data_IF_686021972296
#
_entry.id   IF_686021972296
#
_cell.length_a   1.000
_cell.length_b   1.000
_cell.length_c   1.000
_cell.angle_alpha   90.00
_cell.angle_beta   90.00
_cell.angle_gamma   90.00
#
_symmetry.space_group_name_H-M   'P 1'
#
loop_
_entity.id
_entity.type
_entity.pdbx_description
1 polymer ?
#
# COMPACT_ATOMS: atom_id res chain seq x y z
N UNK A 1 -1.40 28.79 -2.96
CA UNK A 1 -0.42 27.80 -2.59
C UNK A 1 -0.33 26.26 -2.31
N UNK A 2 -0.83 25.57 -1.32
CA UNK A 2 -0.56 24.13 -1.17
C UNK A 2 -1.85 23.29 -2.03
N UNK A 3 -2.86 23.54 -2.60
CA UNK A 3 -4.03 23.47 -3.28
C UNK A 3 -3.30 23.37 -4.45
N UNK A 4 -3.06 24.44 -4.87
CA UNK A 4 -2.65 25.02 -6.28
C UNK A 4 -1.18 23.90 -6.93
N UNK A 5 -0.48 23.84 -5.70
CA UNK A 5 0.84 22.91 -5.80
C UNK A 5 0.62 21.68 -6.48
N UNK A 6 -0.45 21.17 -5.30
CA UNK A 6 -0.79 19.61 -4.99
C UNK A 6 -2.00 19.58 -6.91
N UNK A 7 -2.55 20.56 -7.26
CA UNK A 7 -3.64 20.22 -8.75
C UNK A 7 -4.90 20.00 -7.97
N UNK A 8 -5.18 19.42 -9.31
CA UNK A 8 -6.62 18.69 -8.51
C UNK A 8 -6.76 17.58 -8.61
N UNK A 9 -7.09 17.44 -7.01
CA UNK A 9 -6.73 15.95 -6.05
C UNK A 9 -7.97 15.30 -6.89
N UNK A 10 -9.19 16.08 -7.14
CA UNK A 10 -9.94 15.17 -7.55
C UNK A 10 -10.09 13.73 -8.56
N UNK A 11 -9.30 14.62 -9.42
CA UNK A 11 -9.27 13.95 -10.71
C UNK A 11 -8.67 12.39 -9.96
N UNK A 12 -8.27 12.15 -9.24
CA UNK A 12 -7.56 10.85 -8.68
C UNK A 12 -6.50 10.61 -9.43
N UNK A 13 -5.58 11.61 -10.08
CA UNK A 13 -3.97 11.77 -10.14
C UNK A 13 -3.00 11.87 -9.83
N UNK A 14 -3.54 12.97 -8.39
CA UNK A 14 -2.93 13.14 -7.45
C UNK A 14 -2.68 11.85 -6.28
N UNK A 15 -1.03 11.34 -5.86
CA UNK A 15 -0.93 10.51 -5.20
C UNK A 15 -0.26 11.17 -3.65
N UNK A 16 -0.41 11.27 -2.85
CA UNK A 16 -0.16 12.06 -1.58
C UNK A 16 0.32 10.65 -0.65
N UNK A 17 2.01 11.01 -0.50
CA UNK A 17 2.78 10.20 0.05
C UNK A 17 3.66 10.88 1.34
N UNK A 18 4.16 10.09 2.50
CA UNK A 18 4.28 10.78 3.43
C UNK A 18 4.94 9.16 4.62
N UNK A 19 5.29 9.36 5.41
CA UNK A 19 5.80 8.55 6.37
C UNK A 19 5.00 8.60 7.75
N UNK A 20 4.24 7.86 8.13
CA UNK A 20 3.10 7.96 8.67
C UNK A 20 2.19 9.47 9.07
N UNK A 21 1.69 9.17 7.54
CA UNK A 21 1.14 10.27 6.70
C UNK A 21 -0.35 10.66 7.53
N UNK A 22 -0.99 9.56 8.05
CA UNK A 22 -2.17 9.92 8.77
C UNK A 22 -2.86 11.34 9.57
N UNK A 23 -1.49 11.38 10.37
CA UNK A 23 -1.39 12.47 11.42
C UNK A 23 -1.08 13.90 10.12
N UNK A 24 -0.53 14.07 8.77
CA UNK A 24 -0.44 15.22 8.13
C UNK A 24 -1.54 15.01 7.23
N UNK A 25 -2.26 14.02 7.00
CA UNK A 25 -3.73 14.08 6.67
C UNK A 25 -4.68 14.65 7.05
N UNK A 26 -4.75 14.37 8.43
CA UNK A 26 -5.90 14.67 9.33
C UNK A 26 -5.29 16.44 9.51
N UNK A 27 -4.03 16.98 9.99
CA UNK A 27 -3.72 18.24 9.75
C UNK A 27 -4.35 18.86 8.64
N UNK A 28 -3.93 18.65 7.71
CA UNK A 28 -4.38 19.64 6.55
C UNK A 28 -5.68 19.34 6.07
N UNK A 29 -6.56 18.46 6.23
CA UNK A 29 -8.16 18.13 6.30
C UNK A 29 -8.61 19.19 7.63
N UNK A 30 -8.18 19.05 8.72
CA UNK A 30 -8.77 20.04 9.92
C UNK A 30 -8.69 21.80 9.04
N UNK A 31 -7.05 22.05 8.75
CA UNK A 31 -6.98 23.58 8.42
C UNK A 31 -7.79 23.59 6.71
N UNK A 32 -8.34 22.67 6.13
CA UNK A 32 -9.22 23.56 5.12
C UNK A 32 -10.54 23.50 5.38
N UNK A 33 -11.14 22.67 6.73
CA UNK A 33 -12.48 22.68 6.75
C UNK A 33 -12.73 24.13 7.45
N UNK A 34 -11.78 24.53 8.23
CA UNK A 34 -11.86 25.84 8.84
C UNK A 34 -11.04 26.86 8.29
N UNK A 35 -10.62 27.00 6.80
CA UNK A 35 -11.21 27.97 5.49
C UNK A 35 -11.62 27.23 4.61
N UNK A 36 -12.86 26.75 5.04
CA UNK A 36 -14.05 26.45 4.41
C UNK A 36 -13.51 26.27 2.73
N UNK A 37 -12.65 25.59 2.48
CA UNK A 37 -11.65 24.68 1.34
C UNK A 37 -12.44 23.53 1.15
N UNK A 38 -12.50 22.92 -0.11
CA UNK A 38 -13.10 21.75 -0.48
C UNK A 38 -12.00 20.55 0.62
N UNK A 39 -12.86 19.41 0.55
CA UNK A 39 -11.64 18.45 1.48
C UNK A 39 -10.84 17.81 0.51
N UNK A 40 -9.61 17.52 1.19
CA UNK A 40 -8.49 17.31 0.67
C UNK A 40 -8.78 15.43 0.17
N UNK A 41 -8.90 15.24 -0.99
CA UNK A 41 -9.59 13.64 -1.79
C UNK A 41 -8.45 13.49 -2.36
N UNK A 42 -8.07 12.13 -2.52
CA UNK A 42 -6.90 11.35 -3.43
C UNK A 42 -6.79 10.62 -2.69
N UNK A 43 -5.67 9.68 -3.45
CA UNK A 43 -4.79 8.59 -3.73
C UNK A 43 -4.13 8.96 -2.02
N UNK A 44 -3.93 8.51 -1.03
CA UNK A 44 -2.81 8.44 -0.04
C UNK A 44 -1.99 7.30 0.43
N UNK A 45 -0.76 7.19 0.42
CA UNK A 45 0.10 6.27 1.01
C UNK A 45 1.31 6.37 1.58
N UNK A 46 0.99 5.30 2.21
CA UNK A 46 2.30 5.66 3.96
C UNK A 46 3.04 4.87 3.83
N UNK A 47 4.31 5.42 4.09
CA UNK A 47 5.60 4.40 3.64
C UNK A 47 5.70 3.68 4.82
N UNK A 48 5.23 3.83 6.18
CA UNK A 48 5.25 3.29 7.06
C UNK A 48 4.33 1.80 6.81
N UNK A 49 3.19 1.63 6.39
CA UNK A 49 2.41 0.64 5.84
C UNK A 49 3.33 -0.28 5.09
N UNK A 50 3.88 0.09 4.03
CA UNK A 50 4.75 -0.38 3.08
C UNK A 50 5.95 -0.73 3.54
N UNK A 51 6.54 -0.16 4.55
CA UNK A 51 7.91 -1.02 5.29
C UNK A 51 7.60 -1.94 6.34
N UNK A 52 6.65 -1.53 7.03
CA UNK A 52 6.32 -3.12 7.69
C UNK A 52 5.89 -3.70 6.88
N UNK A 53 5.42 -4.11 5.49
CA UNK A 53 5.22 -5.06 4.18
C UNK A 53 5.87 -5.69 4.09
N UNK A 54 7.01 -5.07 3.80
CA UNK A 54 8.40 -5.59 2.88
C UNK A 54 9.60 -5.33 3.50
N UNK A 55 9.94 -5.04 4.53
CA UNK A 55 11.48 -4.71 5.24
C UNK A 55 11.68 -4.92 6.71
N UNK A 56 9.81 -4.98 7.52
CA UNK A 56 9.75 -5.48 8.48
C UNK A 56 11.23 -6.62 9.47
N UNK A 57 11.02 -7.69 8.60
CA UNK A 57 12.28 -8.62 9.31
C UNK A 57 13.45 -8.55 8.97
N UNK A 58 13.92 -7.14 8.21
CA UNK A 58 15.11 -6.57 7.78
C UNK A 58 15.76 -5.31 8.61
N UNK A 59 14.72 -4.46 9.45
CA UNK A 59 15.04 -3.43 10.64
C UNK A 59 14.44 -3.55 11.97
N UNK A 60 15.03 -2.75 12.71
CA UNK A 60 14.42 -3.25 14.12
C UNK A 60 13.25 -2.29 14.34
N UNK A 61 12.59 -1.57 13.87
CA UNK A 61 11.43 -0.39 14.06
C UNK A 61 11.29 0.00 12.54
N UNK A 62 10.34 1.00 12.42
CA UNK A 62 9.98 2.20 10.87
C UNK A 62 9.77 2.73 11.16
N UNK A 63 10.93 3.46 11.76
CA UNK A 63 11.06 4.51 12.18
C UNK A 63 11.80 5.40 10.37
N UNK A 64 11.88 6.69 10.10
CA UNK A 64 11.98 7.20 9.19
C UNK A 64 14.02 6.92 9.02
N UNK A 65 14.34 7.83 10.30
CA UNK A 65 15.95 7.48 10.49
C UNK A 65 16.61 5.84 10.46
N UNK A 66 15.25 4.75 11.28
CA UNK A 66 16.28 3.25 11.20
C UNK A 66 15.86 3.43 9.97
N UNK A 67 15.28 3.44 8.56
CA UNK A 67 14.96 3.16 7.55
C UNK A 67 15.87 3.76 6.71
N UNK A 68 15.99 4.92 6.93
CA UNK A 68 17.22 5.50 6.17
C UNK A 68 18.47 4.85 6.67
N UNK A 69 18.73 4.96 7.68
CA UNK A 69 20.10 4.36 8.23
C UNK A 69 19.98 2.41 7.35
N UNK A 70 19.44 1.77 7.75
CA UNK A 70 19.40 0.32 7.91
C UNK A 70 19.37 0.17 5.81
N UNK A 71 18.42 0.73 5.41
CA UNK A 71 18.29 0.18 3.89
C UNK A 71 19.37 1.47 3.29
N UNK A 72 20.31 2.20 3.88
CA UNK A 72 21.18 3.09 3.21
C UNK A 72 20.62 4.27 2.16
N UNK A 73 19.65 4.86 2.32
CA UNK A 73 19.33 5.96 1.94
C UNK A 73 20.03 7.06 1.48
N UNK A 74 19.88 7.23 0.54
CA UNK A 74 20.50 9.01 0.05
C UNK A 74 20.16 9.59 1.01
N UNK A 75 19.24 10.55 1.29
CA UNK A 75 18.97 11.11 2.26
C UNK A 75 18.88 10.70 3.46
N UNK A 76 19.38 11.82 4.69
CA UNK A 76 18.98 11.36 6.21
C UNK A 76 18.41 12.44 6.70
N UNK A 77 16.56 11.87 7.47
CA UNK A 77 15.80 12.53 8.16
C UNK A 77 16.25 13.53 9.22
N UNK A 78 16.14 14.75 9.47
CA UNK A 78 16.87 15.25 10.32
C UNK A 78 15.60 16.32 11.29
N UNK A 79 14.68 15.76 11.30
CA UNK A 79 13.26 16.80 11.68
C UNK A 79 12.78 17.94 10.98
N UNK A 80 13.47 18.14 9.91
CA UNK A 80 13.76 19.14 8.92
C UNK A 80 12.21 19.29 7.98
N UNK A 81 11.42 19.88 7.38
CA UNK A 81 10.27 18.96 6.46
C UNK A 81 10.75 18.53 5.25
N UNK A 82 11.69 19.62 4.74
CA UNK A 82 12.49 18.91 3.07
C UNK A 82 13.23 18.00 3.36
N UNK A 83 14.25 17.43 4.42
CA UNK A 83 14.95 16.52 4.47
C UNK A 83 13.90 15.57 4.61
N UNK A 84 12.98 15.48 5.74
CA UNK A 84 11.91 14.55 5.90
C UNK A 84 11.42 14.16 4.41
N UNK A 85 10.83 15.20 3.75
CA UNK A 85 10.43 14.63 2.73
C UNK A 85 11.16 13.88 1.43
N UNK A 86 12.78 14.46 1.52
CA UNK A 86 13.56 13.73 0.32
C UNK A 86 13.60 11.98 1.03
N UNK A 87 14.02 11.80 2.43
CA UNK A 87 14.47 10.40 3.03
C UNK A 87 12.90 9.67 2.96
N UNK A 88 11.61 10.70 2.69
CA UNK A 88 10.70 9.80 2.35
C UNK A 88 10.66 9.54 0.65
N UNK A 89 10.57 10.29 0.30
CA UNK A 89 10.91 9.89 -1.29
C UNK A 89 11.66 8.61 -1.82
N UNK A 90 13.11 8.87 -1.31
CA UNK A 90 14.25 7.70 -1.43
C UNK A 90 13.33 6.43 -0.66
N UNK A 91 13.06 5.94 0.24
CA UNK A 91 12.35 5.03 0.94
C UNK A 91 11.44 4.71 0.11
N UNK A 92 10.03 5.37 -0.41
CA UNK A 92 9.51 4.99 -1.35
C UNK A 92 9.84 4.47 -2.40
N UNK A 93 10.50 4.87 -3.36
CA UNK A 93 11.74 4.47 -4.39
C UNK A 93 11.94 2.71 -3.68
N UNK A 94 13.03 2.58 -2.90
CA UNK A 94 13.56 1.34 -2.42
C UNK A 94 12.23 0.73 -1.98
N UNK A 95 10.78 1.17 -1.39
CA UNK A 95 9.73 -0.35 -1.28
C UNK A 95 9.29 -0.33 -2.68
N UNK A 96 9.27 0.55 -3.84
CA UNK A 96 8.53 0.23 -4.87
C UNK A 96 9.61 -0.73 -5.88
N UNK A 97 10.70 -0.50 -5.47
CA UNK A 97 11.45 -1.82 -5.98
C UNK A 97 11.61 -3.04 -5.22
N UNK A 98 11.82 -2.85 -4.00
CA UNK A 98 11.30 -4.35 -3.21
C UNK A 98 9.96 -4.76 -3.79
N UNK A 99 8.94 -4.12 -4.10
CA UNK A 99 7.48 -4.41 -4.44
C UNK A 99 7.58 -5.16 -5.41
N UNK A 100 7.88 -4.85 -6.66
CA UNK A 100 8.14 -4.96 -8.00
C UNK A 100 8.42 -6.66 -7.90
N UNK A 101 9.59 -6.91 -7.18
CA UNK A 101 9.82 -8.11 -6.77
C UNK A 101 8.83 -9.72 -6.81
N UNK A 102 7.72 -8.73 -5.98
CA UNK A 102 6.09 -9.25 -5.53
C UNK A 102 5.39 -9.80 -6.93
N UNK A 103 5.48 -9.00 -7.92
CA UNK A 103 4.61 -8.84 -8.94
C UNK A 103 3.61 -7.68 -8.59
N UNK A 104 4.06 -6.51 -7.88
CA UNK A 104 3.33 -5.26 -8.13
C UNK A 104 3.66 -4.31 -9.07
N UNK A 105 2.89 -4.18 -9.81
CA UNK A 105 3.08 -3.76 -11.47
C UNK A 105 2.12 -1.93 -11.90
N UNK A 106 1.97 -1.76 -10.64
CA UNK A 106 1.04 -0.10 -10.48
C UNK A 106 0.49 0.18 -9.22
N UNK A 107 -0.26 1.16 -9.35
CA UNK A 107 -0.51 1.65 -8.00
C UNK A 107 -1.29 1.21 -7.34
N UNK A 108 -2.61 0.60 -8.24
CA UNK A 108 -3.74 -0.55 -7.41
C UNK A 108 -2.90 -1.41 -6.66
N UNK A 109 -2.33 -2.11 -7.40
CA UNK A 109 -1.01 -2.77 -6.44
C UNK A 109 -0.07 -2.66 -5.21
N UNK A 110 -0.48 -1.73 -5.06
CA UNK A 110 0.96 -0.90 -4.23
C UNK A 110 -0.06 -0.56 -3.08
N UNK A 111 -1.27 0.10 -3.66
CA UNK A 111 -2.19 0.69 -2.49
C UNK A 111 -2.98 -1.08 -1.96
N UNK A 112 -3.09 -1.95 -2.43
CA UNK A 112 -3.74 -3.45 -2.23
C UNK A 112 -2.55 -3.60 -1.26
N UNK A 113 -1.26 -3.80 -1.36
CA UNK A 113 -0.01 -4.25 -0.86
C UNK A 113 0.02 -3.41 0.93
N UNK A 114 -0.49 -2.15 0.94
CA UNK A 114 -0.31 -0.93 1.86
C UNK A 114 -1.63 -0.98 2.56
N UNK A 115 -2.66 -1.89 2.26
CA UNK A 115 -3.98 -2.09 3.13
C UNK A 115 -3.43 -3.79 3.68
N UNK A 116 -2.63 -4.48 3.14
CA UNK A 116 -2.37 -5.93 3.87
C UNK A 116 -1.61 -5.77 4.83
N UNK A 117 -2.50 -5.67 6.10
CA UNK A 117 -2.29 -5.77 7.96
C UNK A 117 -1.64 -7.23 7.87
N UNK A 118 -0.35 -7.56 8.22
CA UNK A 118 -0.08 -8.43 8.60
C UNK A 118 -0.60 -9.82 8.34
N UNK A 119 -1.11 -9.98 6.77
CA UNK A 119 -1.85 -11.06 6.76
C UNK A 119 -0.58 -12.72 6.95
N UNK A 120 -0.81 -13.41 7.26
CA UNK A 120 0.50 -14.15 7.39
C UNK A 120 0.80 -15.00 6.15
N UNK A 121 -0.42 -14.66 5.04
CA UNK A 121 -0.83 -15.42 3.53
C UNK A 121 -0.04 -14.68 2.56
N UNK A 122 0.29 -13.12 3.20
CA UNK A 122 1.26 -12.45 2.38
C UNK A 122 2.29 -13.22 1.02
N UNK A 123 2.82 -14.05 1.23
CA UNK A 123 4.10 -14.75 0.66
C UNK A 123 3.21 -15.24 -0.22
N UNK A 124 1.91 -16.04 -0.83
CA UNK A 124 0.83 -16.36 -1.63
C UNK A 124 0.34 -15.03 -2.65
N UNK A 125 0.48 -14.08 -2.32
CA UNK A 125 0.38 -12.88 -3.33
C UNK A 125 1.27 -12.92 -4.55
N UNK A 126 2.81 -13.61 -4.47
CA UNK A 126 3.30 -13.86 -5.55
C UNK A 126 2.52 -15.10 -6.55
N UNK A 127 1.62 -15.64 -6.63
CA UNK A 127 0.97 -16.64 -7.45
C UNK A 127 -0.39 -16.01 -7.74
N UNK A 128 -0.69 -13.99 -7.30
CA UNK A 128 -1.25 -13.32 -8.51
C UNK A 128 -0.51 -12.84 -9.71
N UNK A 129 0.58 -13.12 -9.81
CA UNK A 129 1.32 -11.77 -10.15
C UNK A 129 0.92 -12.06 -11.82
N UNK A 130 0.34 -13.22 -11.97
CA UNK A 130 0.09 -13.92 -13.94
C UNK A 130 -1.53 -13.95 -14.09
N UNK A 131 -2.31 -13.43 -13.02
CA UNK A 131 -3.57 -13.04 -12.89
C UNK A 131 -4.01 -11.78 -14.15
N UNK A 132 -4.77 -12.39 -14.90
CA UNK A 132 -5.33 -10.76 -15.84
C UNK A 132 -6.30 -9.75 -14.87
N UNK A 133 -5.82 -8.66 -15.61
CA UNK A 133 -6.71 -7.50 -15.03
C UNK A 133 -7.90 -7.30 -15.45
N UNK A 134 -8.66 -8.24 -16.31
CA UNK A 134 -9.89 -8.45 -16.94
C UNK A 134 -10.94 -9.11 -16.14
N UNK A 135 -11.58 -9.18 -16.99
CA UNK A 135 -12.98 -9.76 -16.12
C UNK A 135 -13.29 -11.27 -16.18
N UNK A 136 -13.71 -12.47 -15.15
CA UNK A 136 -13.32 -13.77 -15.28
C UNK A 136 -13.82 -14.30 -14.13
N UNK A 137 -13.80 -16.02 -14.22
CA UNK A 137 -14.14 -16.50 -13.04
C UNK A 137 -12.86 -16.82 -12.33
N UNK A 138 -12.61 -17.07 -10.75
CA UNK A 138 -11.34 -17.70 -10.12
C UNK A 138 -11.89 -18.70 -9.33
N UNK A 139 -11.37 -19.79 -8.92
CA UNK A 139 -11.49 -20.49 -8.06
C UNK A 139 -9.98 -20.95 -6.98
N UNK A 140 -10.74 -21.02 -5.65
CA UNK A 140 -9.46 -21.47 -5.23
C UNK A 140 -9.38 -22.54 -4.29
N UNK A 141 -8.59 -23.62 -5.09
CA UNK A 141 -8.50 -24.78 -4.49
C UNK A 141 -7.21 -25.15 -3.18
N UNK A 142 -7.99 -26.21 -2.25
CA UNK A 142 -7.06 -26.80 -0.74
C UNK A 142 -5.87 -27.29 -1.85
N UNK A 143 -5.11 -27.89 -1.18
CA UNK A 143 -3.77 -28.77 -1.23
C UNK A 143 -4.27 -30.12 -1.92
N UNK A 144 -5.21 -30.78 -1.88
CA UNK A 144 -6.02 -32.19 -2.28
C UNK A 144 -6.74 -31.54 -3.57
N UNK A 145 -6.72 -30.42 -4.24
CA UNK A 145 -7.57 -30.48 -5.71
C UNK A 145 -8.89 -29.27 -4.95
N UNK A 146 -9.52 -30.07 -4.09
CA UNK A 146 -11.11 -29.39 -3.55
C UNK A 146 -11.03 -28.39 -3.45
N UNK A 147 -12.16 -27.81 -4.34
CA UNK A 147 -12.70 -26.38 -4.52
C UNK A 147 -13.12 -25.92 -3.30
N UNK A 148 -12.91 -24.55 -2.90
CA UNK A 148 -12.92 -23.96 -1.67
C UNK A 148 -13.79 -22.70 -1.92
N UNK A 149 -13.70 -22.44 -2.93
CA UNK A 149 -14.62 -20.90 -3.50
C UNK A 149 -14.43 -20.79 -4.68
N UNK A 150 -15.38 -20.26 -5.09
CA UNK A 150 -15.81 -20.18 -7.02
C UNK A 150 -16.01 -18.35 -7.25
N UNK A 151 -15.64 -17.34 -7.54
CA UNK A 151 -16.10 -16.05 -7.48
C UNK A 151 -15.92 -15.59 -8.93
N UNK A 152 -16.66 -14.89 -8.98
CA UNK A 152 -16.32 -13.62 -10.45
C UNK A 152 -15.93 -12.46 -9.80
N UNK A 153 -15.65 -11.81 -10.67
CA UNK A 153 -14.82 -10.15 -11.08
C UNK A 153 -14.67 -9.37 -12.22
N UNK A 154 -14.51 -8.44 -12.36
CA UNK A 154 -14.51 -7.64 -13.55
C UNK A 154 -12.56 -7.76 -13.43
N UNK A 155 -12.11 -7.60 -12.70
CA UNK A 155 -10.57 -7.15 -12.54
C UNK A 155 -10.58 -8.65 -11.82
N UNK A 156 -9.58 -9.66 -12.19
CA UNK A 156 -9.09 -10.67 -11.35
C UNK A 156 -7.94 -10.41 -10.70
N UNK A 157 -6.82 -9.94 -11.07
CA UNK A 157 -6.18 -9.70 -10.18
C UNK A 157 -6.31 -8.82 -8.41
N UNK A 158 -7.34 -8.31 -9.05
CA UNK A 158 -7.70 -6.85 -8.03
C UNK A 158 -8.45 -7.59 -7.07
N UNK A 159 -9.14 -8.35 -7.52
CA UNK A 159 -10.03 -8.98 -6.87
C UNK A 159 -9.78 -10.09 -6.09
N UNK A 160 -8.65 -11.09 -6.50
CA UNK A 160 -8.11 -11.68 -5.69
C UNK A 160 -7.29 -11.36 -4.47
N UNK A 161 -6.34 -10.29 -4.76
CA UNK A 161 -5.51 -9.41 -4.26
C UNK A 161 -6.37 -9.10 -2.92
N UNK A 162 -7.20 -8.41 -3.06
CA UNK A 162 -8.21 -8.23 -2.00
C UNK A 162 -8.81 -9.18 -1.21
N UNK A 163 -8.48 -10.21 -0.81
CA UNK A 163 -8.55 -11.34 0.18
C UNK A 163 -7.55 -11.41 1.05
N UNK A 164 -6.78 -11.33 0.89
CA UNK A 164 -5.03 -10.81 1.76
C UNK A 164 -5.04 -9.49 2.35
N UNK A 165 -5.81 -8.50 1.72
CA UNK A 165 -6.07 -7.11 2.31
C UNK A 165 -6.98 -7.01 3.74
N UNK A 166 -7.11 -8.28 4.07
CA UNK A 166 -7.96 -8.16 5.50
C UNK A 166 -9.47 -8.36 5.22
N UNK A 167 -10.48 -9.39 4.38
CA UNK A 167 -11.26 -9.24 4.32
C UNK A 167 -11.84 -10.22 5.24
N UNK A 168 -12.46 -9.46 6.14
CA UNK A 168 -13.64 -9.94 7.30
C UNK A 168 -14.40 -11.48 7.36
N UNK A 169 -14.88 -11.36 6.50
CA UNK A 169 -15.71 -12.84 6.07
C UNK A 169 -15.24 -13.69 6.68
N UNK A 170 -15.64 -14.26 7.19
CA UNK A 170 -15.70 -15.34 8.56
C UNK A 170 -15.25 -17.00 7.62
N UNK A 171 -14.97 -16.87 6.43
CA UNK A 171 -14.86 -17.91 5.47
C UNK A 171 -13.47 -17.58 4.96
N UNK A 172 -12.86 -16.34 4.70
CA UNK A 172 -11.89 -15.99 4.06
C UNK A 172 -10.23 -16.92 4.78
N UNK A 173 -10.31 -16.42 5.99
CA UNK A 173 -9.12 -16.64 6.88
C UNK A 173 -8.83 -18.33 6.58
N UNK A 174 -9.40 -19.11 6.83
CA UNK A 174 -9.59 -20.61 7.19
C UNK A 174 -9.42 -20.73 5.68
N UNK A 175 -9.97 -20.48 4.28
CA UNK A 175 -9.60 -20.34 3.05
C UNK A 175 -8.27 -20.14 2.23
N UNK A 176 -7.68 -19.19 2.87
CA UNK A 176 -6.12 -18.95 2.85
C UNK A 176 -4.92 -19.16 3.15
N UNK A 177 -5.51 -20.06 4.73
CA UNK A 177 -4.20 -21.18 4.95
C UNK A 177 -4.30 -22.55 4.44
N UNK A 178 -5.04 -23.19 3.64
CA UNK A 178 -4.67 -24.29 2.74
C UNK A 178 -4.41 -23.79 1.61
#
# INVERSE_FOLDING_TARGET
ALLEFMGDTESGQTVIVGHNVGFDVAFIRAALERAQRPRLEGTIIDTVALARRLVRDEVPNCKLGTLADRLRLEHRPSHRALDDAWATADLLHFLIERASGMGVLGLDDLIALSKLAGHPQAAKLKMTADLPRSPGVYMFCGHQGQVLYVGKATNLRQRVRSYFGGDDRRKIGPMLRE
#
